data_IF_231253128911
#
_entry.id   IF_231253128911
#
_cell.length_a   1.000
_cell.length_b   1.000
_cell.length_c   1.000
_cell.angle_alpha   90.00
_cell.angle_beta   90.00
_cell.angle_gamma   90.00
#
_symmetry.space_group_name_H-M   'P 1'
#
loop_
_entity.id
_entity.type
_entity.pdbx_description
1 polymer ?
#
# COMPACT_ATOMS: atom_id res chain seq x y z
N UNK A 1 5.45 -31.59 -14.96
CA UNK A 1 6.66 -30.98 -15.54
C UNK A 1 6.69 -29.81 -16.17
N UNK A 2 6.72 -28.60 -15.29
CA UNK A 2 6.02 -27.79 -14.83
C UNK A 2 7.27 -26.46 -14.39
N UNK A 3 7.85 -27.48 -13.63
CA UNK A 3 8.92 -26.79 -12.40
C UNK A 3 10.34 -26.78 -13.10
N UNK A 4 10.80 -27.97 -13.50
CA UNK A 4 12.07 -27.29 -14.02
C UNK A 4 12.14 -25.95 -15.10
N UNK A 5 11.47 -25.31 -16.67
CA UNK A 5 11.53 -24.42 -17.07
C UNK A 5 11.53 -23.31 -16.17
N UNK A 6 11.06 -22.71 -15.08
CA UNK A 6 11.15 -22.01 -14.30
C UNK A 6 12.62 -21.87 -13.77
N UNK A 7 13.63 -22.99 -13.21
CA UNK A 7 14.61 -22.65 -12.33
C UNK A 7 15.75 -22.16 -13.84
N UNK A 8 15.91 -23.04 -14.99
CA UNK A 8 16.56 -22.60 -16.09
C UNK A 8 16.13 -21.08 -15.96
N UNK A 9 15.16 -20.67 -16.56
CA UNK A 9 14.74 -18.78 -16.48
C UNK A 9 15.78 -18.15 -15.57
N UNK A 10 15.67 -18.69 -14.17
CA UNK A 10 16.23 -17.43 -12.83
C UNK A 10 17.72 -17.43 -12.79
N UNK A 11 18.26 -18.97 -13.72
CA UNK A 11 19.71 -19.60 -13.44
C UNK A 11 20.31 -18.25 -14.85
N UNK A 12 19.17 -18.03 -16.15
CA UNK A 12 19.73 -17.32 -17.07
C UNK A 12 19.49 -15.76 -16.73
N UNK A 13 18.88 -15.52 -15.95
CA UNK A 13 18.50 -14.37 -15.49
C UNK A 13 20.03 -13.75 -14.33
N UNK A 14 20.13 -14.63 -13.69
CA UNK A 14 21.39 -14.73 -12.76
C UNK A 14 22.95 -14.79 -13.46
N UNK A 15 23.20 -15.03 -14.06
CA UNK A 15 24.01 -15.07 -15.32
C UNK A 15 23.87 -13.72 -15.90
N UNK A 16 22.53 -12.76 -16.53
CA UNK A 16 23.00 -12.07 -17.08
C UNK A 16 23.07 -10.65 -16.10
N UNK A 17 22.63 -10.34 -15.09
CA UNK A 17 23.18 -9.73 -13.68
C UNK A 17 24.64 -9.81 -13.78
N UNK A 18 25.28 -10.84 -13.26
CA UNK A 18 26.45 -11.03 -13.13
C UNK A 18 27.09 -10.94 -14.12
N UNK A 19 27.06 -10.77 -15.16
CA UNK A 19 27.95 -10.13 -16.52
C UNK A 19 27.37 -8.57 -17.46
N UNK A 20 26.55 -8.01 -16.34
CA UNK A 20 25.93 -7.29 -16.70
C UNK A 20 26.94 -5.86 -16.24
N UNK A 21 27.42 -5.32 -17.59
CA UNK A 21 27.93 -3.61 -17.81
C UNK A 21 27.67 -2.74 -16.64
N UNK A 22 27.57 -1.68 -15.67
CA UNK A 22 27.22 -1.27 -14.87
C UNK A 22 27.64 0.77 -15.19
N UNK A 23 28.75 0.29 -16.03
CA UNK A 23 29.54 1.60 -15.97
C UNK A 23 28.50 2.78 -16.31
N UNK A 24 27.58 2.69 -17.76
CA UNK A 24 26.39 3.46 -17.90
C UNK A 24 25.84 4.02 -16.84
N UNK A 25 25.60 3.52 -15.92
CA UNK A 25 25.27 4.02 -14.24
C UNK A 25 26.33 4.72 -13.96
N UNK A 26 27.31 3.95 -13.30
CA UNK A 26 28.39 4.97 -12.62
C UNK A 26 28.59 6.58 -13.87
N UNK A 27 28.57 6.45 -14.99
CA UNK A 27 28.99 7.92 -16.32
C UNK A 27 27.98 8.78 -15.57
N UNK A 28 26.96 8.06 -15.89
CA UNK A 28 25.32 8.83 -15.97
C UNK A 28 25.78 10.49 -15.26
N UNK A 29 25.05 11.54 -15.58
CA UNK A 29 25.58 12.98 -14.84
C UNK A 29 24.63 13.07 -14.24
N UNK A 30 22.80 12.78 -14.35
CA UNK A 30 22.24 12.79 -13.40
C UNK A 30 21.78 11.85 -12.61
N UNK A 31 21.21 12.48 -11.07
CA UNK A 31 20.84 11.22 -10.56
C UNK A 31 19.90 10.64 -11.41
N UNK A 32 18.71 11.52 -11.98
CA UNK A 32 17.80 11.02 -12.54
C UNK A 32 18.26 9.93 -13.87
N UNK A 33 19.25 10.12 -14.82
CA UNK A 33 19.71 9.63 -15.71
C UNK A 33 20.49 8.27 -14.91
N UNK A 34 21.08 8.24 -14.20
CA UNK A 34 21.94 6.95 -13.29
C UNK A 34 20.46 5.79 -13.25
N UNK A 35 19.16 6.46 -12.33
CA UNK A 35 18.34 5.34 -12.43
C UNK A 35 17.58 5.49 -13.22
N UNK A 36 17.44 5.42 -14.05
CA UNK A 36 16.50 5.24 -15.43
C UNK A 36 17.53 4.10 -16.47
N UNK A 37 18.62 4.71 -16.01
CA UNK A 37 19.85 3.75 -16.85
C UNK A 37 19.89 2.27 -16.21
N UNK A 38 19.93 2.24 -14.64
CA UNK A 38 19.67 1.43 -13.72
C UNK A 38 18.55 0.49 -14.12
N UNK A 39 16.62 1.29 -14.46
CA UNK A 39 15.82 0.76 -14.83
C UNK A 39 15.74 -0.07 -15.76
N UNK A 40 16.26 0.93 -16.71
CA UNK A 40 16.56 0.26 -17.89
C UNK A 40 17.28 -0.94 -18.21
N UNK A 41 18.36 -0.88 -17.95
CA UNK A 41 18.80 -2.29 -17.68
C UNK A 41 19.24 -3.45 -16.76
N UNK A 42 18.04 -3.60 -15.88
CA UNK A 42 17.03 -4.50 -15.54
C UNK A 42 15.79 -4.85 -16.48
N UNK A 43 15.30 -4.14 -16.86
CA UNK A 43 13.81 -4.28 -17.58
C UNK A 43 14.37 -5.23 -19.06
N UNK A 44 15.37 -4.72 -19.38
CA UNK A 44 16.07 -5.47 -20.69
C UNK A 44 16.41 -6.94 -20.59
N UNK A 45 16.97 -7.10 -19.24
CA UNK A 45 17.34 -8.31 -18.86
C UNK A 45 16.41 -9.37 -18.51
N UNK A 46 15.23 -8.69 -17.98
CA UNK A 46 14.04 -9.48 -17.45
C UNK A 46 12.74 -9.63 -18.78
N UNK A 47 13.27 -8.57 -19.79
CA UNK A 47 12.38 -8.96 -20.93
C UNK A 47 13.15 -10.35 -21.83
N UNK A 48 14.32 -9.80 -21.87
CA UNK A 48 15.43 -11.20 -22.73
C UNK A 48 15.18 -12.55 -21.99
N UNK A 49 15.67 -12.81 -20.54
CA UNK A 49 15.49 -14.03 -19.92
C UNK A 49 13.90 -14.47 -19.57
N UNK A 50 13.23 -13.52 -19.15
CA UNK A 50 11.66 -14.03 -18.50
C UNK A 50 10.65 -13.38 -19.54
N UNK A 51 10.54 -12.83 -20.58
CA UNK A 51 9.60 -12.33 -21.93
C UNK A 51 7.97 -12.87 -20.74
N UNK A 52 7.74 -11.85 -21.23
CA UNK A 52 5.79 -11.92 -20.17
C UNK A 52 4.99 -12.85 -21.80
N UNK A 53 4.22 -13.75 -21.17
CA UNK A 53 3.71 -14.63 -21.71
C UNK A 53 1.74 -14.93 -21.51
N UNK A 54 1.15 -13.76 -22.53
CA UNK A 54 0.11 -14.10 -22.84
C UNK A 54 -0.57 -15.45 -22.25
N UNK A 55 -1.26 -15.75 -21.27
CA UNK A 55 -1.74 -17.15 -21.57
C UNK A 55 -3.49 -16.71 -21.26
N UNK A 56 -3.97 -17.28 -22.62
CA UNK A 56 -5.39 -17.38 -22.50
C UNK A 56 -6.14 -18.35 -20.73
N UNK A 57 -6.25 -17.37 -19.68
CA UNK A 57 -6.91 -18.50 -18.98
C UNK A 57 -8.54 -18.50 -19.42
N UNK A 58 -9.15 -19.89 -20.17
CA UNK A 58 -10.68 -20.39 -19.72
C UNK A 58 -10.69 -20.16 -18.12
N UNK A 59 -11.30 -18.98 -17.92
CA UNK A 59 -12.09 -18.80 -16.23
C UNK A 59 -13.41 -20.06 -16.65
N UNK A 60 -14.05 -20.69 -17.71
CA UNK A 60 -14.60 -21.52 -17.56
C UNK A 60 -14.78 -22.82 -16.93
N UNK A 61 -12.88 -23.18 -17.00
CA UNK A 61 -13.22 -24.40 -16.53
C UNK A 61 -13.61 -24.72 -15.23
N UNK A 62 -13.69 -25.54 -14.76
CA UNK A 62 -14.41 -26.35 -13.27
C UNK A 62 -12.93 -26.73 -12.65
N UNK A 63 -12.52 -26.05 -11.45
CA UNK A 63 -11.28 -26.55 -10.77
C UNK A 63 -11.05 -27.77 -10.73
N UNK A 64 -11.65 -29.33 -11.23
CA UNK A 64 -11.52 -29.93 -10.86
C UNK A 64 -11.35 -30.80 -12.46
N UNK A 65 -11.20 -30.01 -13.45
CA UNK A 65 -10.93 -30.47 -14.10
C UNK A 65 -9.77 -30.94 -15.10
N UNK A 66 -9.22 -32.10 -15.27
CA UNK A 66 -7.75 -32.50 -15.45
C UNK A 66 -7.03 -32.94 -16.51
N UNK A 67 -6.05 -32.76 -17.43
CA UNK A 67 -6.17 -32.68 -18.66
C UNK A 67 -6.68 -34.41 -19.00
N UNK A 68 -6.41 -35.41 -17.79
CA UNK A 68 -7.05 -36.74 -18.15
C UNK A 68 -8.73 -36.54 -18.70
N UNK A 69 -9.41 -35.85 -18.00
CA UNK A 69 -10.79 -35.73 -17.66
C UNK A 69 -11.06 -35.20 -19.69
N UNK A 70 -10.31 -33.89 -20.26
CA UNK A 70 -10.33 -33.18 -21.19
C UNK A 70 -10.02 -34.34 -22.28
N UNK A 71 -8.95 -35.11 -21.68
CA UNK A 71 -8.53 -35.92 -22.98
C UNK A 71 -9.30 -37.11 -23.55
N UNK A 72 -10.08 -37.26 -22.21
CA UNK A 72 -10.88 -38.36 -22.96
C UNK A 72 -12.53 -38.25 -22.99
N UNK A 73 -12.90 -36.78 -23.06
CA UNK A 73 -13.72 -35.87 -23.54
C UNK A 73 -13.45 -35.84 -25.18
N UNK A 74 -12.48 -35.14 -24.96
CA UNK A 74 -11.91 -35.29 -26.45
C UNK A 74 -12.27 -36.44 -27.22
N UNK A 75 -11.68 -37.60 -26.51
CA UNK A 75 -11.54 -38.98 -27.59
C UNK A 75 -13.03 -39.36 -27.81
N UNK A 76 -13.99 -39.08 -26.76
CA UNK A 76 -15.24 -39.56 -26.65
C UNK A 76 -16.02 -38.59 -27.97
N UNK A 77 -15.69 -37.75 -28.18
CA UNK A 77 -16.44 -36.32 -29.20
C UNK A 77 -15.56 -37.13 -30.58
N UNK A 78 -14.69 -36.89 -30.52
CA UNK A 78 -13.94 -37.51 -31.86
C UNK A 78 -14.79 -38.64 -32.41
N UNK A 79 -15.15 -39.82 -31.51
CA UNK A 79 -15.88 -40.86 -31.90
C UNK A 79 -17.02 -40.64 -32.31
N UNK A 80 -17.49 -40.07 -31.72
CA UNK A 80 -19.23 -39.23 -31.88
C UNK A 80 -19.38 -39.06 -32.94
N UNK A 81 -18.05 -38.06 -33.68
CA UNK A 81 -18.27 -37.06 -34.60
C UNK A 81 -18.25 -37.87 -35.94
N UNK A 82 -16.99 -39.08 -35.64
CA UNK A 82 -16.58 -39.95 -36.56
C UNK A 82 -18.01 -41.46 -37.27
N UNK A 83 -18.60 -41.94 -35.85
CA UNK A 83 -19.53 -43.36 -36.24
C UNK A 83 -20.75 -42.92 -35.58
N UNK A 84 -20.99 -41.59 -34.94
CA UNK A 84 -22.26 -41.19 -34.28
C UNK A 84 -22.73 -42.08 -32.84
N UNK A 85 -24.15 -42.57 -32.55
CA UNK A 85 -23.95 -43.43 -31.46
C UNK A 85 -24.06 -44.85 -31.52
N UNK A 86 -22.80 -45.32 -30.52
CA UNK A 86 -22.50 -46.82 -30.49
C UNK A 86 -22.22 -47.45 -29.14
N UNK A 87 -22.35 -48.49 -29.07
CA UNK A 87 -22.24 -49.00 -28.03
C UNK A 87 -20.96 -48.85 -26.64
N UNK A 88 -19.50 -48.88 -28.06
CA UNK A 88 -18.46 -48.36 -27.83
C UNK A 88 -18.59 -47.28 -26.76
N UNK A 89 -19.57 -46.14 -27.53
CA UNK A 89 -19.66 -44.87 -27.23
C UNK A 89 -20.24 -44.63 -25.99
N UNK A 90 -21.30 -45.24 -25.85
CA UNK A 90 -21.79 -45.45 -24.17
C UNK A 90 -20.95 -45.55 -23.02
N UNK A 91 -19.85 -46.36 -23.58
CA UNK A 91 -19.06 -47.35 -22.36
C UNK A 91 -17.61 -46.12 -22.20
N UNK A 92 -17.59 -45.11 -23.17
CA UNK A 92 -16.45 -44.47 -23.02
C UNK A 92 -17.03 -42.78 -22.74
N UNK A 93 -18.64 -42.91 -22.92
CA UNK A 93 -19.29 -41.69 -21.77
C UNK A 93 -19.18 -42.10 -20.54
N UNK A 94 -19.57 -43.39 -19.90
CA UNK A 94 -19.85 -43.75 -18.69
C UNK A 94 -18.19 -43.65 -17.70
N UNK A 95 -17.39 -43.76 -19.01
CA UNK A 95 -15.92 -43.44 -18.37
C UNK A 95 -15.49 -41.81 -18.33
N UNK A 96 -15.99 -40.82 -18.92
CA UNK A 96 -15.82 -39.95 -18.74
C UNK A 96 -16.34 -39.48 -16.90
N UNK A 97 -17.61 -39.72 -17.27
CA UNK A 97 -18.47 -39.26 -16.47
C UNK A 97 -17.95 -40.04 -14.93
N UNK A 98 -17.28 -40.93 -14.63
CA UNK A 98 -16.43 -41.34 -13.80
C UNK A 98 -15.17 -40.75 -13.32
N UNK A 99 -14.70 -40.58 -14.38
CA UNK A 99 -13.55 -39.25 -14.27
C UNK A 99 -13.66 -38.16 -13.73
N UNK A 100 -14.63 -37.79 -14.15
CA UNK A 100 -15.17 -36.53 -13.42
C UNK A 100 -16.10 -36.58 -12.34
N UNK A 101 -16.42 -37.53 -11.94
CA UNK A 101 -16.78 -37.76 -10.26
C UNK A 101 -16.06 -38.10 -9.77
N UNK A 102 -14.65 -38.61 -9.61
CA UNK A 102 -13.44 -38.78 -9.20
C UNK A 102 -12.78 -37.56 -9.12
N UNK A 103 -13.11 -37.05 -9.67
CA UNK A 103 -11.80 -35.29 -10.48
C UNK A 103 -12.57 -34.63 -9.55
N UNK A 104 -13.95 -34.39 -9.52
CA UNK A 104 -14.69 -34.08 -8.15
C UNK A 104 -13.94 -34.33 -6.69
N UNK A 105 -14.61 -35.64 -6.77
CA UNK A 105 -14.56 -35.28 -4.84
C UNK A 105 -12.78 -35.20 -4.72
N UNK A 106 -11.82 -36.02 -5.38
CA UNK A 106 -10.44 -35.71 -5.11
C UNK A 106 -9.96 -33.86 -4.50
N UNK A 107 -10.82 -33.32 -5.97
CA UNK A 107 -10.60 -31.65 -5.76
C UNK A 107 -10.91 -31.21 -4.52
N UNK A 108 -12.48 -31.91 -4.29
CA UNK A 108 -12.97 -30.94 -2.85
C UNK A 108 -12.49 -31.42 -1.77
N UNK A 109 -12.04 -32.82 -1.56
CA UNK A 109 -11.08 -33.49 -0.25
C UNK A 109 -10.15 -33.01 -0.59
N UNK A 110 -9.17 -32.39 -1.63
CA UNK A 110 -7.75 -31.79 -1.13
C UNK A 110 -7.71 -30.13 -0.72
N UNK A 111 -9.11 -29.96 -1.16
CA UNK A 111 -8.55 -28.25 -1.03
C UNK A 111 -9.32 -27.89 0.20
N UNK A 112 -10.36 -29.41 1.08
CA UNK A 112 -10.44 -29.02 2.24
C UNK A 112 -9.63 -28.94 3.09
N UNK A 113 -9.19 -30.02 3.21
CA UNK A 113 -7.59 -30.45 3.75
C UNK A 113 -6.74 -29.41 3.83
N UNK A 114 -6.64 -28.88 2.67
CA UNK A 114 -5.52 -27.46 2.23
C UNK A 114 -5.90 -26.62 3.11
N UNK A 115 -7.34 -26.49 3.19
CA UNK A 115 -8.27 -24.97 3.63
C UNK A 115 -8.02 -24.85 5.35
N UNK A 116 -7.96 -25.95 5.69
CA UNK A 116 -7.94 -26.43 7.32
C UNK A 116 -6.65 -25.56 7.81
N UNK A 117 -5.34 -26.17 7.28
CA UNK A 117 -4.02 -25.09 7.33
C UNK A 117 -3.79 -23.37 6.86
N UNK A 118 -5.05 -22.99 6.53
CA UNK A 118 -4.83 -21.78 6.35
C UNK A 118 -5.63 -21.19 6.60
N UNK A 119 -5.43 -19.53 6.58
CA UNK A 119 -6.54 -18.62 7.44
C UNK A 119 -8.23 -18.79 7.03
N UNK A 120 -8.45 -18.00 8.32
CA UNK A 120 -10.39 -17.75 7.92
C UNK A 120 -10.48 -17.24 6.30
N UNK A 121 -10.25 -16.41 6.20
CA UNK A 121 -10.22 -15.64 5.00
C UNK A 121 -10.79 -16.89 3.66
N UNK A 122 -9.81 -17.44 3.48
CA UNK A 122 -9.36 -18.24 2.41
C UNK A 122 -10.74 -19.25 2.86
N UNK A 123 -11.30 -19.78 4.04
CA UNK A 123 -12.31 -20.20 3.81
C UNK A 123 -13.82 -19.71 3.29
N UNK A 124 -13.53 -18.50 3.75
CA UNK A 124 -14.75 -17.89 3.47
C UNK A 124 -14.74 -17.73 2.07
N UNK A 125 -13.75 -17.12 1.75
CA UNK A 125 -13.65 -17.06 -0.09
C UNK A 125 -13.96 -18.12 -0.70
N UNK A 126 -13.84 -19.66 -0.22
CA UNK A 126 -14.31 -20.96 -1.07
C UNK A 126 -15.34 -21.26 -0.42
N UNK A 127 -16.28 -20.64 0.67
CA UNK A 127 -17.92 -20.61 0.70
C UNK A 127 -18.40 -20.38 -0.85
N UNK A 128 -17.99 -18.99 -0.38
CA UNK A 128 -18.59 -17.71 -1.04
C UNK A 128 -19.22 -18.73 -2.62
N UNK A 129 -17.91 -18.87 -3.43
CA UNK A 129 -17.89 -19.07 -4.05
C UNK A 129 -18.76 -20.64 -4.52
N UNK A 130 -18.62 -21.20 -3.47
CA UNK A 130 -19.61 -22.46 -3.82
C UNK A 130 -21.48 -22.45 -3.92
N UNK A 131 -21.06 -21.10 -2.88
CA UNK A 131 -22.62 -20.79 -2.95
C UNK A 131 -23.04 -20.15 -4.19
N UNK A 132 -22.50 -19.55 -4.94
CA UNK A 132 -22.15 -18.63 -6.30
C UNK A 132 -22.22 -17.52 -5.75
N UNK A 133 -22.01 -16.73 -5.03
CA UNK A 133 -21.52 -15.34 -4.98
C UNK A 133 -20.14 -14.88 -5.99
N UNK A 134 -20.66 -14.39 -7.31
CA UNK A 134 -19.95 -13.82 -7.58
C UNK A 134 -19.47 -12.67 -7.28
N UNK A 135 -18.22 -11.86 -7.13
CA UNK A 135 -17.42 -11.20 -7.04
C UNK A 135 -17.92 -10.16 -8.36
N UNK A 136 -19.13 -9.61 -8.04
CA UNK A 136 -19.09 -8.46 -9.05
C UNK A 136 -17.80 -8.05 -9.67
N UNK A 137 -17.21 -8.30 -10.85
CA UNK A 137 -16.45 -7.37 -11.59
C UNK A 137 -16.83 -6.17 -12.09
N UNK A 138 -15.67 -5.65 -11.23
CA UNK A 138 -16.06 -4.27 -10.87
C UNK A 138 -16.91 -2.96 -12.10
N UNK A 139 -18.05 -2.77 -11.48
CA UNK A 139 -19.08 -1.53 -12.21
C UNK A 139 -18.19 -0.58 -12.84
N UNK A 140 -18.51 -0.08 -14.00
CA UNK A 140 -18.07 0.89 -13.95
C UNK A 140 -18.90 2.31 -12.90
N UNK A 141 -17.79 3.36 -12.86
CA UNK A 141 -17.34 3.96 -12.07
C UNK A 141 -18.55 5.29 -12.80
N UNK A 142 -19.64 5.73 -12.29
CA UNK A 142 -20.63 6.48 -13.03
C UNK A 142 -21.02 7.49 -11.74
N UNK A 143 -20.72 8.95 -11.97
CA UNK A 143 -21.48 10.51 -11.08
C UNK A 143 -21.98 10.72 -12.42
N UNK A 144 -23.67 10.93 -11.31
CA UNK A 144 -24.51 11.57 -12.06
C UNK A 144 -24.44 13.18 -13.15
N UNK A 145 -24.78 13.25 -14.18
CA UNK A 145 -24.06 14.13 -15.10
C UNK A 145 -22.47 14.40 -15.42
N UNK A 146 -22.04 13.13 -15.19
CA UNK A 146 -20.58 13.31 -16.00
C UNK A 146 -20.48 12.00 -16.71
N UNK A 147 -19.79 12.62 -18.05
CA UNK A 147 -19.59 11.14 -19.06
C UNK A 147 -18.49 10.26 -18.28
N UNK A 148 -18.63 9.11 -19.08
CA UNK A 148 -17.58 7.75 -18.54
C UNK A 148 -15.90 8.45 -18.42
N UNK A 149 -15.87 8.92 -19.78
CA UNK A 149 -14.24 9.14 -20.15
C UNK A 149 -13.64 10.45 -19.02
N UNK A 150 -14.60 11.58 -18.50
CA UNK A 150 -14.18 12.54 -17.76
C UNK A 150 -14.28 12.61 -16.43
N UNK A 151 -14.98 11.25 -16.06
CA UNK A 151 -14.52 10.59 -14.21
C UNK A 151 -13.70 10.66 -13.80
N UNK A 152 -12.67 10.38 -14.66
CA UNK A 152 -10.65 10.54 -14.37
C UNK A 152 -10.67 11.43 -14.20
N UNK A 153 -11.29 13.04 -14.74
CA UNK A 153 -10.42 14.18 -14.47
C UNK A 153 -11.37 14.79 -13.54
N UNK A 154 -12.57 14.62 -12.79
CA UNK A 154 -14.15 15.00 -11.92
C UNK A 154 -13.11 14.36 -10.41
N UNK A 155 -12.81 13.41 -10.57
CA UNK A 155 -12.15 12.41 -9.20
C UNK A 155 -10.43 13.23 -9.31
N UNK A 156 -9.90 13.59 -10.31
CA UNK A 156 -8.51 14.22 -9.89
C UNK A 156 -8.33 15.11 -9.46
N UNK A 157 -9.73 16.41 -10.06
CA UNK A 157 -9.56 17.50 -9.20
C UNK A 157 -9.93 17.49 -7.80
N UNK A 158 -11.05 16.88 -7.57
CA UNK A 158 -11.46 16.32 -5.89
C UNK A 158 -10.28 16.23 -5.44
N UNK A 159 -9.80 14.94 -5.80
CA UNK A 159 -8.15 14.65 -4.91
C UNK A 159 -7.14 15.76 -4.76
N UNK A 160 -6.94 16.69 -5.99
CA UNK A 160 -6.38 17.78 -6.11
C UNK A 160 -6.34 18.61 -5.19
N UNK A 161 -7.93 19.39 -5.28
CA UNK A 161 -8.30 20.27 -4.45
C UNK A 161 -7.57 20.05 -2.72
N UNK A 162 -7.85 18.46 -2.53
CA UNK A 162 -7.27 18.17 -1.11
C UNK A 162 -6.01 18.63 -0.94
N UNK A 163 -4.82 18.37 -1.66
CA UNK A 163 -3.44 18.48 -1.88
C UNK A 163 -2.94 19.85 -1.99
N UNK A 164 -3.95 20.67 -2.49
CA UNK A 164 -3.58 22.07 -2.53
C UNK A 164 -3.51 22.83 -1.69
N UNK A 165 -1.85 23.21 -0.95
CA UNK A 165 -1.79 24.10 0.55
C UNK A 165 -1.65 25.61 -0.31
N UNK A 166 -2.18 25.99 0.57
CA UNK A 166 -1.95 28.12 0.74
C UNK A 166 -1.02 28.43 0.71
N UNK A 167 0.18 27.78 1.55
CA UNK A 167 1.24 28.36 1.79
C UNK A 167 2.46 27.97 0.57
N UNK A 168 2.57 28.77 0.16
CA UNK A 168 4.11 28.64 -0.88
C UNK A 168 5.21 27.90 -0.14
N UNK A 169 6.08 26.90 -0.27
CA UNK A 169 7.45 26.78 -0.14
C UNK A 169 8.19 27.44 -0.36
N UNK A 170 7.64 28.17 0.72
CA UNK A 170 9.37 29.61 0.83
C UNK A 170 10.36 28.86 1.12
N UNK A 171 11.19 28.85 0.11
CA UNK A 171 12.92 28.47 -0.22
C UNK A 171 13.33 28.71 0.80
N UNK A 172 13.78 28.93 1.88
CA UNK A 172 14.89 29.42 2.97
C UNK A 172 16.26 28.45 2.24
N UNK A 173 17.25 29.32 1.63
CA UNK A 173 18.54 28.68 1.21
C UNK A 173 19.03 27.36 2.22
N UNK A 174 18.83 26.60 1.90
CA UNK A 174 18.85 25.33 2.47
C UNK A 174 20.46 25.71 2.97
N UNK A 175 21.08 25.21 3.69
CA UNK A 175 22.21 25.40 4.73
C UNK A 175 23.05 24.95 3.63
N UNK A 176 24.39 25.40 3.24
CA UNK A 176 25.45 24.52 2.76
C UNK A 176 25.58 23.20 3.75
N UNK A 177 25.93 22.21 2.85
CA UNK A 177 26.44 20.80 3.36
C UNK A 177 27.74 21.34 4.16
N UNK A 178 27.85 20.95 5.58
CA UNK A 178 28.88 21.18 6.43
C UNK A 178 29.20 19.80 7.13
N UNK A 179 30.14 19.21 7.22
CA UNK A 179 30.66 18.02 8.35
C UNK A 179 30.64 16.66 6.72
N UNK A 180 31.57 15.53 7.38
CA UNK A 180 31.35 14.35 6.95
C UNK A 180 30.04 13.56 6.62
N UNK A 181 29.86 13.35 6.02
CA UNK A 181 28.69 12.74 5.33
C UNK A 181 28.73 11.24 5.96
N UNK A 182 28.00 10.32 6.91
CA UNK A 182 27.84 8.97 7.31
C UNK A 182 26.76 8.15 5.56
N UNK A 183 28.47 8.16 5.11
CA UNK A 183 27.68 7.15 3.13
C UNK A 183 27.06 6.09 3.58
N UNK A 184 26.02 5.85 3.17
CA UNK A 184 25.93 4.08 3.00
C UNK A 184 27.25 2.94 2.34
N UNK A 185 27.13 1.98 2.59
CA UNK A 185 28.59 1.34 2.20
C UNK A 185 27.19 0.09 1.68
N UNK A 186 28.69 -0.45 0.84
CA UNK A 186 27.69 -1.91 0.42
C UNK A 186 27.23 -3.09 0.73
N UNK A 187 27.78 -2.90 2.19
CA UNK A 187 27.14 -4.25 3.08
C UNK A 187 26.10 -3.71 3.76
N UNK A 188 25.90 -2.69 4.47
CA UNK A 188 24.36 -1.96 4.45
C UNK A 188 23.94 -1.59 3.72
N UNK A 189 23.68 -1.41 1.98
CA UNK A 189 23.04 -1.37 1.15
C UNK A 189 22.28 -3.11 0.88
N UNK A 190 23.22 -4.22 0.41
CA UNK A 190 23.06 -5.68 0.75
C UNK A 190 22.10 -6.01 1.42
N UNK A 191 22.60 -5.86 2.91
CA UNK A 191 21.59 -5.92 3.79
C UNK A 191 20.13 -5.66 3.89
N UNK A 192 19.95 -4.22 3.44
CA UNK A 192 18.42 -3.79 2.95
C UNK A 192 17.55 -4.60 1.95
N UNK A 193 18.85 -4.88 0.70
CA UNK A 193 17.98 -6.08 -0.42
C UNK A 193 17.63 -7.17 0.14
N UNK A 194 18.76 -7.72 1.04
CA UNK A 194 18.49 -8.90 1.49
C UNK A 194 16.73 -9.48 2.62
N UNK A 195 16.82 -8.10 2.93
CA UNK A 195 15.43 -8.26 4.05
C UNK A 195 13.92 -7.99 3.45
N UNK A 196 14.46 -7.28 1.84
CA UNK A 196 13.14 -7.45 1.20
C UNK A 196 12.02 -8.54 1.40
N UNK A 197 10.82 -8.04 1.38
CA UNK A 197 10.08 -9.43 1.58
C UNK A 197 9.96 -9.51 -0.27
N UNK A 198 10.09 -10.96 -0.59
CA UNK A 198 9.82 -11.33 -2.33
C UNK A 198 8.50 -11.13 -2.96
N UNK A 199 7.74 -11.51 -1.91
CA UNK A 199 6.06 -11.32 -2.25
C UNK A 199 5.38 -10.44 -2.70
N UNK A 200 5.90 -9.12 -2.33
CA UNK A 200 5.28 -7.67 -2.49
C UNK A 200 4.95 -7.28 -3.63
N UNK A 201 4.14 -6.99 -4.05
CA UNK A 201 3.83 -6.41 -5.72
C UNK A 201 5.34 -5.25 -6.02
N UNK A 202 5.24 -5.67 -7.26
CA UNK A 202 5.64 -4.47 -7.68
C UNK A 202 5.38 -3.27 -8.10
N UNK A 203 6.48 -2.04 -7.89
CA UNK A 203 6.18 -0.63 -8.02
C UNK A 203 6.05 -0.76 -9.09
N UNK A 204 5.64 1.05 -9.22
CA UNK A 204 5.79 1.45 -10.57
C UNK A 204 7.13 1.68 -11.65
N UNK A 205 8.26 0.95 -11.22
CA UNK A 205 9.25 0.70 -11.79
C UNK A 205 9.48 -0.41 -12.90
N UNK A 206 8.63 -1.62 -11.97
CA UNK A 206 8.15 -2.67 -12.87
C UNK A 206 9.31 -4.01 -12.35
N UNK A 207 10.20 -3.37 -11.63
CA UNK A 207 11.21 -3.99 -10.90
C UNK A 207 10.50 -4.85 -9.73
N UNK A 208 10.60 -6.72 -9.64
CA UNK A 208 10.23 -7.31 -8.80
C UNK A 208 10.79 -7.25 -7.02
N UNK A 209 10.36 -7.45 -5.80
CA UNK A 209 11.23 -7.11 -4.96
C UNK A 209 12.24 -8.43 -4.71
N UNK A 210 11.51 -9.51 -5.27
CA UNK A 210 12.36 -10.76 -5.47
C UNK A 210 13.38 -10.60 -6.14
N UNK A 211 13.51 -10.15 -7.36
CA UNK A 211 15.01 -9.77 -8.42
C UNK A 211 16.03 -9.03 -7.28
N UNK A 212 15.92 -7.86 -7.02
CA UNK A 212 16.28 -7.06 -5.83
C UNK A 212 17.02 -7.95 -4.66
N UNK A 213 16.35 -8.99 -4.12
CA UNK A 213 16.89 -9.70 -3.18
C UNK A 213 17.81 -10.91 -3.29
N UNK A 214 17.39 -11.68 -4.62
CA UNK A 214 18.12 -13.04 -5.00
C UNK A 214 19.39 -12.50 -5.75
N UNK A 215 19.73 -11.16 -5.90
CA UNK A 215 20.82 -10.55 -6.93
C UNK A 215 21.32 -9.40 -6.50
N UNK A 216 21.24 -9.40 -4.62
CA UNK A 216 21.95 -8.41 -3.68
C UNK A 216 23.29 -8.15 -4.06
N UNK A 217 24.16 -9.21 -4.17
CA UNK A 217 25.23 -9.08 -4.74
C UNK A 217 26.12 -8.23 -5.56
N UNK A 218 25.44 -8.32 -6.56
CA UNK A 218 25.08 -7.69 -7.95
C UNK A 218 24.79 -6.30 -8.01
N UNK A 219 23.76 -6.02 -7.05
CA UNK A 219 22.98 -4.76 -7.39
C UNK A 219 23.46 -4.11 -6.16
N UNK A 220 24.18 -4.29 -5.18
CA UNK A 220 24.12 -3.58 -3.84
C UNK A 220 25.49 -2.63 -4.48
N UNK A 221 26.19 -2.74 -4.92
CA UNK A 221 27.51 -1.53 -5.22
C UNK A 221 26.70 -0.60 -6.48
N UNK A 222 25.94 -0.74 -7.59
CA UNK A 222 25.52 0.46 -8.29
C UNK A 222 24.34 1.00 -7.66
N UNK A 223 23.48 0.48 -6.54
CA UNK A 223 22.24 0.89 -5.73
C UNK A 223 23.04 1.68 -4.64
N UNK A 224 24.18 1.31 -3.99
CA UNK A 224 25.27 2.32 -3.39
C UNK A 224 25.10 3.70 -4.10
N UNK A 225 25.72 3.61 -4.97
CA UNK A 225 26.22 4.58 -5.79
C UNK A 225 25.17 5.51 -6.21
N UNK A 226 24.21 4.83 -6.80
CA UNK A 226 23.35 5.89 -7.07
C UNK A 226 22.53 6.55 -5.72
N UNK A 227 22.13 5.77 -4.44
CA UNK A 227 21.83 6.55 -3.46
C UNK A 227 22.72 7.60 -2.85
N UNK A 228 24.07 6.86 -2.66
CA UNK A 228 25.09 8.36 -2.13
C UNK A 228 24.97 9.59 -2.94
N UNK A 229 24.80 9.31 -4.09
CA UNK A 229 25.13 10.51 -5.49
C UNK A 229 23.86 11.03 -5.09
N UNK A 230 22.66 10.57 -4.90
CA UNK A 230 21.64 10.83 -4.88
C UNK A 230 21.46 11.85 -3.06
N UNK A 231 21.85 11.37 -2.05
CA UNK A 231 22.63 12.23 -1.06
C UNK A 231 23.17 12.80 -0.95
N UNK A 232 24.37 13.01 -1.79
CA UNK A 232 25.35 14.20 -1.80
C UNK A 232 24.60 15.11 -2.50
N UNK A 233 24.15 15.14 -3.34
CA UNK A 233 23.44 16.06 -4.51
C UNK A 233 22.05 16.74 -3.40
N UNK A 234 21.30 15.92 -2.73
CA UNK A 234 20.42 16.62 -2.67
C UNK A 234 19.26 16.45 -3.13
N UNK A 235 19.18 15.30 -4.00
CA UNK A 235 18.33 14.92 -5.25
C UNK A 235 17.75 13.85 -5.15
N UNK A 236 16.44 13.44 -4.87
CA UNK A 236 16.07 11.92 -5.32
C UNK A 236 15.48 11.67 -6.75
N UNK A 237 15.99 10.60 -7.31
CA UNK A 237 15.37 10.18 -9.01
C UNK A 237 13.74 10.59 -8.94
N UNK A 238 13.42 10.79 -9.84
CA UNK A 238 11.96 10.99 -10.09
C UNK A 238 11.11 9.61 -10.16
N UNK A 239 11.77 8.36 -10.67
CA UNK A 239 11.23 7.54 -10.95
C UNK A 239 10.80 6.87 -9.39
N UNK A 240 11.78 7.19 -7.81
CA UNK A 240 12.05 6.91 -7.21
C UNK A 240 10.73 7.44 -6.30
N UNK A 241 10.12 8.35 -6.30
CA UNK A 241 8.97 9.59 -6.12
C UNK A 241 7.67 9.05 -6.51
N UNK A 242 7.62 8.13 -7.58
CA UNK A 242 6.37 7.92 -7.94
C UNK A 242 5.82 6.49 -7.07
N UNK A 243 4.50 6.53 -7.19
CA UNK A 243 3.18 5.35 -6.48
C UNK A 243 2.17 5.92 -6.71
N UNK A 244 1.59 5.02 -6.49
CA UNK A 244 -0.13 4.59 -6.86
C UNK A 244 -1.02 5.28 -5.81
N UNK A 245 -0.76 5.86 -4.55
CA UNK A 245 -1.15 6.03 -3.73
C UNK A 245 -0.56 7.50 -2.83
N UNK A 246 -1.36 7.87 -1.68
CA UNK A 246 -0.85 9.03 -1.37
C UNK A 246 -1.16 9.68 0.16
N UNK A 247 -0.24 9.66 1.05
CA UNK A 247 -0.74 10.23 2.35
C UNK A 247 -1.28 11.61 2.25
N UNK A 248 -1.93 12.03 2.92
CA UNK A 248 -1.91 13.74 3.62
C UNK A 248 -0.54 14.08 4.31
N UNK A 249 -0.03 15.18 3.81
CA UNK A 249 1.20 15.51 4.45
C UNK A 249 1.33 16.99 4.21
N UNK A 250 1.04 18.01 4.91
CA UNK A 250 1.71 19.63 3.91
C UNK A 250 2.95 19.59 4.25
N UNK A 251 3.45 19.81 2.75
CA UNK A 251 4.73 19.72 2.77
C UNK A 251 5.67 21.10 3.57
N UNK A 252 5.12 22.02 3.36
CA UNK A 252 5.57 23.48 3.59
C UNK A 252 5.60 23.24 5.47
N UNK A 253 4.70 22.94 5.98
CA UNK A 253 4.74 22.66 7.53
C UNK A 253 5.60 21.51 8.16
N UNK A 254 6.15 20.56 6.91
CA UNK A 254 6.61 19.34 7.22
C UNK A 254 7.91 19.77 7.25
N UNK A 255 8.46 20.72 6.07
CA UNK A 255 9.78 21.14 5.86
C UNK A 255 10.30 22.14 7.23
N UNK A 256 9.03 22.86 7.84
CA UNK A 256 9.58 24.17 8.35
C UNK A 256 9.78 23.32 10.28
N UNK A 257 8.64 22.53 9.73
CA UNK A 257 9.39 21.38 11.44
C UNK A 257 10.64 20.70 11.07
N UNK A 258 11.08 19.99 10.15
CA UNK A 258 12.43 19.65 10.08
C UNK A 258 13.55 20.41 10.32
N UNK A 259 13.46 22.18 10.00
CA UNK A 259 14.05 22.92 10.10
C UNK A 259 13.94 23.48 11.43
N UNK A 260 12.86 23.47 12.42
CA UNK A 260 12.86 24.10 13.78
C UNK A 260 13.44 22.56 14.78
N UNK A 261 13.79 21.41 14.72
CA UNK A 261 14.66 20.59 15.04
C UNK A 261 16.10 20.15 14.76
N UNK A 262 16.52 21.19 13.79
CA UNK A 262 18.02 21.45 13.15
C UNK A 262 18.53 20.61 12.28
N UNK A 263 17.21 19.49 11.61
CA UNK A 263 18.12 18.54 10.72
C UNK A 263 19.00 18.66 9.78
N UNK A 264 19.69 18.13 9.63
CA UNK A 264 21.01 18.51 8.63
C UNK A 264 20.44 18.83 7.65
N UNK A 265 21.60 19.68 6.90
CA UNK A 265 21.32 20.68 5.75
C UNK A 265 20.87 19.60 4.77
N UNK A 266 21.80 19.21 4.38
CA UNK A 266 21.64 17.86 3.21
C UNK A 266 20.77 16.83 3.13
N UNK A 267 20.64 16.70 4.27
CA UNK A 267 19.21 15.37 4.08
C UNK A 267 17.51 16.65 4.43
N UNK A 268 17.97 17.67 4.75
CA UNK A 268 16.74 18.45 4.82
C UNK A 268 16.36 18.66 2.98
N UNK A 269 17.55 18.90 2.12
CA UNK A 269 17.66 18.93 0.67
C UNK A 269 17.19 18.08 -0.12
N UNK A 270 17.50 16.76 -0.01
CA UNK A 270 16.73 15.46 -0.40
C UNK A 270 15.17 15.12 0.18
N UNK A 271 14.94 15.53 1.31
CA UNK A 271 13.53 15.62 1.96
C UNK A 271 12.88 16.52 0.93
N UNK A 272 13.24 17.54 0.84
CA UNK A 272 12.63 18.65 -0.29
C UNK A 272 12.60 19.04 -1.67
N UNK A 273 13.86 17.85 -1.85
CA UNK A 273 13.69 17.03 -3.27
C UNK A 273 12.55 15.91 -3.50
N UNK A 274 12.51 15.23 -2.68
CA UNK A 274 11.19 13.97 -2.50
C UNK A 274 10.08 14.25 -2.38
N UNK A 275 9.93 15.64 -1.92
CA UNK A 275 8.23 16.09 -2.07
C UNK A 275 8.01 16.93 -3.17
N UNK A 276 9.09 17.97 -3.48
CA UNK A 276 8.79 18.79 -4.86
C UNK A 276 9.01 18.20 -5.80
N UNK A 277 7.88 19.18 -6.92
CA UNK A 277 7.68 18.88 -8.82
C UNK A 277 6.87 17.38 -8.53
N UNK A 278 6.01 17.26 -7.60
CA UNK A 278 4.83 16.08 -7.29
C UNK A 278 3.69 16.08 -8.11
N UNK A 279 2.99 15.26 -9.14
CA UNK A 279 1.83 15.52 -10.19
C UNK A 279 1.22 14.67 -9.70
N UNK A 280 0.00 14.14 -9.88
CA UNK A 280 -0.97 13.20 -10.11
C UNK A 280 -1.93 13.07 -11.00
N UNK A 281 -2.60 12.26 -11.19
CA UNK A 281 -3.30 11.83 -12.06
C UNK A 281 -4.25 10.35 -11.53
N UNK A 282 -5.68 10.01 -11.83
CA UNK A 282 -6.36 9.28 -11.31
C UNK A 282 -7.15 8.32 -12.81
N UNK A 283 -6.45 7.00 -12.56
CA UNK A 283 -7.12 5.95 -13.47
C UNK A 283 -8.82 5.50 -13.10
N UNK A 284 -9.93 5.98 -13.94
CA UNK A 284 -11.01 5.54 -13.59
C UNK A 284 -11.66 5.01 -14.76
N UNK A 285 -12.69 4.30 -14.85
CA UNK A 285 -13.20 3.35 -16.49
C UNK A 285 -12.20 3.14 -17.28
N UNK A 286 -10.62 2.76 -17.33
CA UNK A 286 -10.02 2.50 -18.33
C UNK A 286 -9.17 4.23 -19.06
N UNK A 287 -10.08 5.05 -18.28
CA UNK A 287 -9.01 6.62 -19.26
C UNK A 287 -8.34 7.16 -17.46
N UNK A 288 -7.15 7.95 -18.17
CA UNK A 288 -6.37 8.50 -17.19
C UNK A 288 -6.73 10.06 -17.52
N UNK A 289 -6.67 10.42 -16.45
CA UNK A 289 -6.93 11.92 -16.19
C UNK A 289 -5.90 12.72 -16.50
N UNK A 290 -6.08 14.03 -16.70
CA UNK A 290 -4.71 14.82 -16.80
C UNK A 290 -3.84 15.04 -15.62
N UNK A 291 -2.74 15.39 -15.90
CA UNK A 291 -1.92 15.92 -14.76
C UNK A 291 -1.99 16.86 -14.00
N UNK A 292 -2.14 16.84 -12.48
CA UNK A 292 -2.45 17.87 -11.69
C UNK A 292 -1.17 18.14 -10.47
N UNK A 293 -0.87 19.20 -10.27
CA UNK A 293 0.28 19.26 -9.29
C UNK A 293 -0.21 18.97 -8.15
N UNK A 294 0.56 18.71 -7.11
CA UNK A 294 0.35 18.33 -5.88
C UNK A 294 1.24 19.17 -4.96
N UNK A 295 0.96 19.81 -3.87
CA UNK A 295 1.53 20.28 -2.90
C UNK A 295 1.36 20.15 -1.22
N UNK A 296 0.69 18.46 -1.68
CA UNK A 296 0.74 18.17 0.02
C UNK A 296 0.69 16.38 -0.56
N UNK A 297 1.30 15.77 0.35
CA UNK A 297 1.08 14.03 0.71
C UNK A 297 2.52 13.34 0.17
N UNK A 298 2.63 12.01 0.57
CA UNK A 298 3.79 11.61 0.52
C UNK A 298 3.42 10.38 -0.37
N UNK A 299 4.18 9.14 -0.96
CA UNK A 299 3.97 8.15 -1.84
C UNK A 299 3.61 6.99 -0.32
N UNK A 300 2.61 6.38 -0.70
CA UNK A 300 2.11 5.38 -0.19
C UNK A 300 2.68 4.39 -0.24
N UNK A 301 3.28 3.60 0.76
CA UNK A 301 4.20 2.19 1.28
C UNK A 301 5.56 2.26 0.75
N UNK A 302 5.88 3.78 0.79
CA UNK A 302 7.62 4.31 0.75
C UNK A 302 7.63 3.87 2.38
N UNK A 303 8.74 3.57 2.59
CA UNK A 303 9.49 3.24 4.09
C UNK A 303 9.75 5.26 4.21
N UNK A 304 10.64 5.72 3.90
CA UNK A 304 11.02 7.32 3.96
C UNK A 304 9.46 8.09 3.94
N UNK A 305 8.43 7.74 3.17
CA UNK A 305 6.92 8.42 3.03
C UNK A 305 6.37 8.01 4.49
N UNK A 306 6.38 6.82 5.36
CA UNK A 306 5.80 6.98 6.54
C UNK A 306 6.77 7.70 7.55
N UNK A 307 8.05 7.75 7.85
CA UNK A 307 8.55 8.53 8.88
C UNK A 307 8.44 10.16 8.41
N UNK A 308 8.35 10.31 7.34
CA UNK A 308 7.84 11.88 7.10
C UNK A 308 6.31 12.07 7.30
N UNK A 309 5.40 11.57 7.35
CA UNK A 309 3.89 11.28 7.96
C UNK A 309 4.23 11.25 9.13
N UNK A 310 4.75 10.56 9.82
CA UNK A 310 4.80 10.50 11.62
C UNK A 310 5.59 11.74 12.15
N UNK A 311 6.06 12.02 11.63
CA UNK A 311 7.45 13.43 11.54
C UNK A 311 6.09 14.70 12.02
N UNK A 312 5.21 14.60 10.32
CA UNK A 312 4.28 15.49 9.98
C UNK A 312 3.18 15.54 11.39
N UNK A 313 2.89 14.01 12.25
CA UNK A 313 1.91 13.94 13.25
C UNK A 313 2.29 14.55 13.83
N UNK A 314 3.83 14.35 14.75
CA UNK A 314 4.78 14.93 16.00
C UNK A 314 4.36 16.53 16.27
N UNK A 315 3.76 17.04 15.06
CA UNK A 315 3.77 18.44 15.38
C UNK A 315 2.51 18.78 16.05
N UNK A 316 1.81 17.80 16.37
CA UNK A 316 0.62 17.96 17.25
C UNK A 316 0.95 18.23 18.59
N UNK A 317 0.53 19.49 19.27
CA UNK A 317 0.74 20.11 20.85
C UNK A 317 -0.73 19.56 21.45
N UNK A 318 -0.52 19.28 22.80
CA UNK A 318 -1.39 19.46 23.77
C UNK A 318 -1.75 20.59 24.62
N UNK A 319 -2.69 21.05 24.90
CA UNK A 319 -2.78 22.42 25.57
C UNK A 319 -2.54 21.74 26.78
N UNK A 320 -2.68 20.96 27.83
CA UNK A 320 -2.36 20.56 28.79
C UNK A 320 -1.80 19.37 29.31
N UNK A 321 -1.20 19.53 30.23
CA UNK A 321 0.26 18.58 30.95
C UNK A 321 -0.75 17.19 31.49
N UNK A 322 -1.85 17.37 31.81
CA UNK A 322 -2.61 16.41 32.51
C UNK A 322 -3.18 15.31 31.10
N UNK A 323 -3.08 16.16 29.87
CA UNK A 323 -3.46 14.96 28.72
C UNK A 323 -2.49 13.81 27.71
N UNK A 324 -3.00 13.08 27.84
CA UNK A 324 -2.20 11.98 27.27
C UNK A 324 -2.43 11.90 26.14
N UNK A 325 -1.80 12.33 24.88
CA UNK A 325 -1.91 12.02 23.25
C UNK A 325 -1.22 10.94 23.30
N UNK A 326 -2.01 10.32 22.29
CA UNK A 326 -1.51 8.46 22.03
C UNK A 326 -1.99 8.64 20.41
N UNK A 327 -1.40 8.05 20.02
CA UNK A 327 -0.95 8.04 18.18
C UNK A 327 -0.32 6.62 17.69
N UNK A 328 -0.76 5.56 16.71
CA UNK A 328 -0.65 5.01 15.72
C UNK A 328 -0.98 5.11 14.41
N UNK A 329 -0.04 5.69 13.54
CA UNK A 329 0.14 5.73 11.95
C UNK A 329 -1.29 7.08 12.23
N UNK A 330 -2.59 6.90 11.41
CA UNK A 330 -3.37 7.66 11.14
C UNK A 330 -4.45 7.74 12.65
N UNK A 331 -4.00 6.61 13.43
CA UNK A 331 -4.91 6.53 14.46
C UNK A 331 -4.73 7.50 15.66
N UNK A 332 -5.42 8.31 16.20
CA UNK A 332 -5.05 9.55 17.44
C UNK A 332 -6.04 9.06 18.14
N UNK A 333 -5.58 9.35 19.48
CA UNK A 333 -6.25 9.26 21.05
C UNK A 333 -5.92 10.30 21.98
N UNK A 334 -7.26 10.80 22.39
CA UNK A 334 -6.78 11.88 23.65
C UNK A 334 -7.71 11.14 25.10
N UNK A 335 -6.68 11.60 26.32
CA UNK A 335 -6.92 10.85 27.19
C UNK A 335 -6.70 11.91 28.16
N UNK A 336 -7.75 11.78 29.65
CA UNK A 336 -7.18 12.67 30.45
C UNK A 336 -8.12 12.36 31.90
N UNK A 337 -7.30 12.49 32.70
CA UNK A 337 -8.00 11.57 34.03
C UNK A 337 -8.44 13.33 34.89
N UNK A 338 -10.07 13.33 35.02
CA UNK A 338 -10.79 14.54 35.96
C UNK A 338 -10.60 13.99 37.58
N UNK A 339 -10.56 14.47 38.24
CA UNK A 339 -11.51 14.67 39.53
C UNK A 339 -12.44 14.62 39.74
N UNK A 340 -13.53 13.92 40.68
CA UNK A 340 -15.42 14.17 40.20
C UNK A 340 -15.40 15.53 41.22
N UNK A 341 -14.71 16.59 41.64
CA UNK A 341 -14.61 17.23 42.72
C UNK A 341 -14.70 19.01 41.62
N UNK A 342 -14.29 18.45 40.32
CA UNK A 342 -14.00 19.29 39.21
C UNK A 342 -14.44 19.16 38.08
N UNK A 343 -15.50 18.12 37.60
CA UNK A 343 -15.82 17.83 36.55
C UNK A 343 -16.92 18.50 35.83
N UNK A 344 -17.58 19.56 36.55
CA UNK A 344 -18.74 20.49 36.18
C UNK A 344 -17.83 21.63 35.42
N UNK A 345 -16.72 22.21 36.35
CA UNK A 345 -16.29 23.28 35.30
C UNK A 345 -14.88 22.98 34.57
N UNK A 346 -14.73 21.74 34.78
CA UNK A 346 -13.39 21.11 33.80
C UNK A 346 -13.84 20.90 32.18
N UNK A 347 -12.80 22.01 31.75
CA UNK A 347 -13.42 21.94 29.95
C UNK A 347 -12.17 21.72 29.30
N UNK A 348 -11.42 20.64 29.96
CA UNK A 348 -9.64 20.40 29.15
C UNK A 348 -10.01 19.90 27.82
N UNK A 349 -10.40 18.59 28.12
CA UNK A 349 -10.93 18.19 27.11
C UNK A 349 -11.54 18.65 26.00
N UNK A 350 -12.82 19.26 26.15
CA UNK A 350 -13.13 20.72 25.25
C UNK A 350 -11.86 20.99 24.89
N UNK A 351 -11.33 21.56 25.17
CA UNK A 351 -10.27 22.33 25.10
C UNK A 351 -9.62 21.83 24.23
N UNK A 352 -9.05 20.77 24.68
CA UNK A 352 -8.07 19.71 23.43
C UNK A 352 -8.74 19.23 22.29
N UNK A 353 -9.92 18.96 22.22
CA UNK A 353 -10.72 18.57 21.40
C UNK A 353 -11.01 19.77 19.95
N UNK A 354 -10.96 20.93 20.12
CA UNK A 354 -10.41 22.11 19.70
C UNK A 354 -9.10 22.63 19.53
N UNK A 355 -8.17 22.36 20.08
CA UNK A 355 -6.90 22.75 19.54
C UNK A 355 -6.15 21.72 18.17
N UNK A 356 -7.03 19.99 18.73
CA UNK A 356 -6.81 19.10 17.81
C UNK A 356 -7.55 19.69 16.53
N UNK A 357 -8.95 19.89 16.67
CA UNK A 357 -9.57 20.42 15.11
C UNK A 357 -8.73 21.58 14.32
N UNK A 358 -8.10 22.69 15.38
CA UNK A 358 -7.56 23.60 14.68
C UNK A 358 -6.39 23.25 14.62
N UNK A 359 -5.61 22.15 14.88
CA UNK A 359 -4.45 21.76 13.98
C UNK A 359 -4.28 21.03 13.00
N UNK A 360 -5.49 19.89 12.60
CA UNK A 360 -5.76 19.55 11.89
C UNK A 360 -6.29 20.36 10.59
N UNK A 361 -7.06 20.88 11.13
CA UNK A 361 -7.36 22.16 9.59
C UNK A 361 -6.47 22.87 9.16
N UNK A 362 -5.46 23.48 9.86
CA UNK A 362 -4.02 23.94 9.67
C UNK A 362 -2.58 23.17 8.92
N UNK A 363 -2.89 21.86 9.25
CA UNK A 363 -2.17 20.95 8.46
C UNK A 363 -2.60 20.62 7.54
N UNK A 364 -3.65 20.85 6.69
CA UNK A 364 -4.56 20.23 6.05
C UNK A 364 -5.02 18.59 5.84
N UNK A 365 -5.33 18.04 6.93
CA UNK A 365 -6.02 16.95 7.77
C UNK A 365 -6.94 17.28 7.76
N UNK A 366 -8.02 16.03 7.12
CA UNK A 366 -9.35 15.76 7.80
C UNK A 366 -9.68 15.25 9.04
N UNK A 367 -10.06 15.22 9.86
CA UNK A 367 -10.52 14.37 11.32
C UNK A 367 -12.04 13.85 10.80
N UNK A 368 -12.32 12.42 11.36
CA UNK A 368 -13.20 12.31 10.56
C UNK A 368 -14.00 11.85 11.98
N UNK A 369 -15.00 12.90 12.19
CA UNK A 369 -15.72 12.95 13.27
C UNK A 369 -16.80 11.88 13.31
N UNK A 370 -17.50 11.60 12.53
CA UNK A 370 -18.42 10.82 12.38
C UNK A 370 -17.89 9.16 12.64
N UNK A 371 -16.39 8.99 12.11
CA UNK A 371 -15.76 7.80 13.32
C UNK A 371 -14.93 7.89 14.45
N UNK A 372 -14.67 9.04 14.88
CA UNK A 372 -14.61 9.63 16.27
C UNK A 372 -15.25 8.79 17.13
N UNK A 373 -15.50 8.32 18.17
CA UNK A 373 -15.88 8.13 19.81
C UNK A 373 -15.32 8.51 20.69
N UNK A 374 -16.46 8.47 21.77
CA UNK A 374 -15.65 9.03 23.20
C UNK A 374 -16.06 7.76 23.99
N UNK A 375 -15.35 7.68 24.81
CA UNK A 375 -15.19 6.01 26.07
C UNK A 375 -15.05 7.12 27.30
N UNK A 376 -16.71 7.28 28.13
CA UNK A 376 -16.28 7.89 29.30
C UNK A 376 -16.51 6.41 30.49
N UNK A 377 -14.89 6.70 31.21
CA UNK A 377 -14.97 5.52 32.15
C UNK A 377 -15.09 6.40 33.36
N UNK A 378 -16.29 5.74 34.47
CA UNK A 378 -16.44 6.19 35.78
C UNK A 378 -17.13 5.42 36.49
N UNK A 379 -16.23 5.06 37.54
CA UNK A 379 -16.70 3.88 38.87
C UNK A 379 -18.12 4.54 39.93
N UNK A 380 -18.22 5.85 39.64
CA UNK A 380 -19.43 6.91 40.37
C UNK A 380 -20.61 5.74 40.33
N UNK A 381 -21.51 6.00 41.53
CA UNK A 381 -23.10 5.03 41.55
C UNK A 381 -23.46 6.14 40.68
N UNK A 382 -23.30 7.46 41.05
CA UNK A 382 -24.29 8.48 39.82
C UNK A 382 -23.19 8.88 38.91
N UNK A 383 -22.66 8.78 37.65
CA UNK A 383 -21.98 9.65 36.72
C UNK A 383 -22.45 10.66 36.60
N UNK A 384 -21.61 12.03 36.59
CA UNK A 384 -21.96 13.33 36.34
C UNK A 384 -22.14 13.28 34.60
N UNK A 385 -23.16 13.68 34.14
CA UNK A 385 -23.37 14.27 32.93
C UNK A 385 -22.59 15.48 32.35
N UNK A 386 -21.91 15.15 31.66
CA UNK A 386 -20.73 15.88 30.71
C UNK A 386 -21.39 16.22 29.60
N UNK A 387 -21.36 17.62 29.49
CA UNK A 387 -21.16 17.91 28.05
C UNK A 387 -20.51 16.99 26.53
N UNK A 388 -21.70 17.10 25.66
CA UNK A 388 -20.95 16.68 24.14
C UNK A 388 -19.81 17.11 23.76
N UNK A 389 -18.85 16.31 23.04
CA UNK A 389 -17.63 16.38 22.58
C UNK A 389 -17.94 16.72 21.08
N UNK A 390 -16.91 17.96 20.61
CA UNK A 390 -17.08 18.31 18.80
C UNK A 390 -15.84 18.16 18.59
N UNK A 391 -15.57 16.99 17.38
CA UNK A 391 -14.42 17.24 16.68
C UNK A 391 -14.93 16.84 14.80
N UNK A 392 -14.08 17.15 14.43
CA UNK A 392 -14.11 17.30 12.77
C UNK A 392 -15.96 18.27 12.33
N UNK A 393 -16.39 19.05 13.12
CA UNK A 393 -17.54 19.74 13.33
C UNK A 393 -18.85 18.87 13.48
N UNK A 394 -18.36 17.68 14.29
CA UNK A 394 -19.73 16.41 14.50
C UNK A 394 -19.45 16.41 15.89
N UNK A 395 -20.53 16.33 16.49
CA UNK A 395 -21.20 15.53 17.61
C UNK A 395 -19.86 14.25 17.82
N UNK A 396 -19.30 13.86 19.26
CA UNK A 396 -18.87 12.44 19.17
C UNK A 396 -19.77 11.50 19.52
N UNK A 397 -20.61 10.74 19.11
CA UNK A 397 -21.10 9.66 20.01
C UNK A 397 -20.21 8.86 20.96
N UNK A 398 -20.95 9.21 22.71
CA UNK A 398 -20.30 8.03 23.22
C UNK A 398 -20.64 6.59 23.09
N UNK A 399 -19.45 5.64 24.05
CA UNK A 399 -19.66 4.72 23.37
C UNK A 399 -19.31 3.65 24.52
N UNK A 400 -19.93 2.90 24.73
CA UNK A 400 -19.56 1.49 26.22
C UNK A 400 -18.32 0.56 25.61
N UNK A 401 -18.15 -0.02 24.78
CA UNK A 401 -17.65 -0.50 23.42
C UNK A 401 -16.80 0.10 22.71
N UNK A 402 -15.16 -0.02 22.40
CA UNK A 402 -15.01 -0.01 21.18
C UNK A 402 -13.12 -0.54 20.85
N UNK A 403 -13.46 -0.60 19.97
CA UNK A 403 -11.84 -1.59 19.48
C UNK A 403 -10.77 -0.25 19.18
N UNK A 404 -9.96 -0.19 19.97
CA UNK A 404 -8.48 1.17 19.86
C UNK A 404 -7.45 -0.13 19.88
N UNK A 405 -6.21 -0.37 18.47
CA UNK A 405 -5.28 -0.67 18.27
C UNK A 405 -5.13 -2.00 18.09
N UNK A 406 -6.38 -2.64 18.15
CA UNK A 406 -6.54 -4.06 17.93
C UNK A 406 -7.11 -4.87 19.26
N UNK A 407 -7.17 -3.80 20.15
CA UNK A 407 -8.03 -4.21 21.63
C UNK A 407 -9.44 -4.09 21.87
N UNK A 408 -10.18 -4.20 22.50
CA UNK A 408 -11.42 -3.82 22.97
C UNK A 408 -11.41 -3.56 23.94
N UNK A 409 -11.90 -2.27 24.37
CA UNK A 409 -12.17 -1.69 25.32
C UNK A 409 -13.44 -1.26 25.59
N UNK A 410 -13.98 -1.71 27.36
CA UNK A 410 -15.17 -1.34 28.07
C UNK A 410 -15.17 -0.73 28.81
N UNK A 411 -15.97 0.43 29.29
CA UNK A 411 -16.19 1.69 29.57
C UNK A 411 -16.47 1.14 31.28
N UNK A 412 -16.60 -0.11 31.27
CA UNK A 412 -16.58 -0.74 33.13
C UNK A 412 -15.54 -1.63 33.28
N UNK A 413 -14.08 -1.82 32.28
CA UNK A 413 -13.10 -2.38 32.39
C UNK A 413 -13.22 -3.93 32.76
N UNK A 414 -14.40 -4.11 32.13
CA UNK A 414 -14.64 -5.65 32.71
C UNK A 414 -14.30 -7.09 31.77
N UNK A 415 -13.48 -6.52 30.72
CA UNK A 415 -12.92 -7.20 29.56
C UNK A 415 -13.93 -8.66 29.42
N UNK A 416 -15.24 -8.19 29.31
CA UNK A 416 -16.41 -9.36 28.56
C UNK A 416 -16.87 -8.81 26.91
N UNK A 417 -15.95 -8.74 26.48
CA UNK A 417 -16.14 -7.75 25.07
C UNK A 417 -15.91 -9.21 24.03
#
# INVERSE_FOLDING_TARGET
>A
MGRTRGHDRKEALACCMASTDWTPVYEAVSVDSKAETFNSIIQTALDVCMPMKRKKSTTQDKPWMTEQVKATIRKRQKMFNRWGKTEKLKRKRNKVQRLIKAAKKNYYINEIQDLKKKNQKEWWDFINKGLGHKKTSGGKIHFDGVEDDKVADVLNKFFAEAWTSTTPLTIFPLPLPTGEDDLCNIGQMKQALTRLCPRKACGPDGIPAWLLKEHAEDLAPVLTHIVNISYLRGSVPTTWKTSNAFDRVDHAKLLQHLVDIELCPRLLAWIHSYTTGRRQRVMANGTYSSWSEVTSGVPQGGVVSLYLFLLHMSTRKTVFDNTLDTGYADDVGLSQAIPLTNIHSDRSMEMEAKQLDEWAASSNMLLNGKKSVEMRICFSRNPPQLAPLFLGGQEVPIVTTTKYLGFHLDSDLSGNT
#
